data_IF_232443271855
#
_entry.id   IF_232443271855
#
_cell.length_a   1.000
_cell.length_b   1.000
_cell.length_c   1.000
_cell.angle_alpha   90.00
_cell.angle_beta   90.00
_cell.angle_gamma   90.00
#
_symmetry.space_group_name_H-M   'P 1'
#
loop_
_entity.id
_entity.type
_entity.pdbx_description
1 polymer ?
#
# COMPACT_ATOMS: atom_id res chain seq x y z
N UNK A 1 3.89 30.83 8.79
CA UNK A 1 2.54 30.84 8.54
C UNK A 1 2.38 29.09 8.96
N UNK A 2 1.87 28.36 9.70
CA UNK A 2 1.91 27.02 9.78
C UNK A 2 0.92 26.51 8.91
N UNK A 3 1.55 25.44 8.14
CA UNK A 3 0.50 24.82 6.91
C UNK A 3 -0.48 24.15 7.81
N UNK A 4 -1.66 24.48 6.72
CA UNK A 4 -3.02 23.36 7.74
C UNK A 4 -2.84 22.47 7.16
N UNK A 5 -2.29 21.37 8.24
CA UNK A 5 -1.91 19.66 8.07
C UNK A 5 -3.44 19.53 7.14
N UNK A 6 -2.76 18.69 6.27
CA UNK A 6 -4.14 18.29 5.22
C UNK A 6 -4.72 17.05 5.83
N UNK A 7 -6.07 16.82 6.24
CA UNK A 7 -6.51 15.58 6.80
C UNK A 7 -6.00 14.09 6.20
N UNK A 8 -5.98 12.92 6.72
CA UNK A 8 -6.08 11.75 6.37
C UNK A 8 -6.82 11.54 5.53
N UNK A 9 -6.92 10.64 4.31
CA UNK A 9 -7.96 9.93 4.12
C UNK A 9 -8.07 8.20 3.98
N UNK A 10 -8.66 8.26 5.49
CA UNK A 10 -8.64 7.07 6.39
C UNK A 10 -9.21 6.13 6.00
N UNK A 11 -10.08 6.16 4.87
CA UNK A 11 -11.17 5.48 4.15
C UNK A 11 -10.25 4.62 3.22
N UNK A 12 -9.53 5.67 2.24
CA UNK A 12 -8.78 4.82 1.51
C UNK A 12 -7.26 3.96 1.97
N UNK A 13 -6.50 4.55 3.07
CA UNK A 13 -5.83 4.60 4.16
C UNK A 13 -6.47 2.62 4.76
N UNK A 14 -7.52 2.64 5.32
CA UNK A 14 -8.06 1.62 5.62
C UNK A 14 -7.99 0.46 4.76
N UNK A 15 -8.58 0.83 3.63
CA UNK A 15 -8.54 -0.15 2.23
C UNK A 15 -7.36 -1.13 2.04
N UNK A 16 -6.45 -0.11 1.40
CA UNK A 16 -5.07 -0.70 1.35
C UNK A 16 -4.49 -1.04 2.70
N UNK A 17 -4.71 -1.16 3.84
CA UNK A 17 -4.29 -1.50 4.89
C UNK A 17 -4.84 -2.99 4.97
N UNK A 18 -6.60 -2.98 5.03
CA UNK A 18 -6.88 -4.84 5.07
C UNK A 18 -6.49 -5.28 3.41
N UNK A 19 -6.32 -4.93 2.54
CA UNK A 19 -5.60 -5.62 1.20
C UNK A 19 -4.27 -6.52 1.56
N UNK A 20 -3.66 -5.24 2.13
CA UNK A 20 -1.74 -5.81 2.51
C UNK A 20 -1.96 -7.37 4.02
N UNK A 21 -3.10 -6.52 5.09
CA UNK A 21 -2.97 -7.58 5.92
C UNK A 21 -3.15 -9.35 5.19
N UNK A 22 -4.61 -9.42 4.20
CA UNK A 22 -4.89 -10.10 3.78
C UNK A 22 -3.65 -11.03 3.06
N UNK A 23 -3.22 -10.43 2.47
CA UNK A 23 -2.33 -10.95 1.22
C UNK A 23 -1.14 -11.65 1.86
N UNK A 24 -0.55 -10.68 3.27
CA UNK A 24 0.25 -11.18 4.24
C UNK A 24 -0.33 -12.51 5.04
N UNK A 25 -1.54 -12.34 5.09
CA UNK A 25 -2.32 -13.26 6.24
C UNK A 25 -2.19 -14.99 4.57
N UNK A 26 -2.10 -14.62 3.99
CA UNK A 26 -2.36 -15.89 2.45
C UNK A 26 -0.90 -16.13 3.20
N UNK A 27 0.29 -15.62 2.65
CA UNK A 27 1.53 -16.03 2.71
C UNK A 27 1.91 -16.40 3.99
N UNK A 28 1.56 -16.01 5.30
CA UNK A 28 1.63 -16.58 6.55
C UNK A 28 0.88 -17.99 6.59
N UNK A 29 0.05 -18.37 5.99
CA UNK A 29 -0.91 -19.51 6.17
C UNK A 29 -0.21 -20.55 5.12
N UNK A 30 0.52 -19.95 4.24
CA UNK A 30 0.78 -20.79 3.03
C UNK A 30 2.20 -21.64 3.89
N UNK A 31 3.00 -20.30 4.32
CA UNK A 31 4.84 -21.10 4.88
C UNK A 31 4.11 -21.77 6.05
N UNK A 32 3.24 -21.62 6.71
CA UNK A 32 2.98 -22.52 7.86
C UNK A 32 2.64 -23.80 7.83
N UNK A 33 2.11 -24.07 6.49
CA UNK A 33 1.44 -25.61 5.76
C UNK A 33 2.84 -26.10 4.66
N UNK A 34 3.83 -25.71 4.77
CA UNK A 34 4.91 -25.61 3.57
C UNK A 34 4.45 -25.77 2.17
N UNK A 35 3.36 -24.72 2.24
CA UNK A 35 3.06 -24.53 0.35
C UNK A 35 3.31 -23.53 -0.14
N UNK A 36 4.06 -22.63 0.15
CA UNK A 36 4.89 -21.45 0.04
C UNK A 36 5.91 -21.91 -0.74
N UNK A 37 6.06 -21.14 -1.87
CA UNK A 37 7.15 -21.05 -3.24
C UNK A 37 7.80 -19.87 -3.22
N UNK A 38 8.70 -19.77 -3.88
CA UNK A 38 9.77 -18.29 -4.11
C UNK A 38 8.84 -17.53 -5.12
N UNK A 39 8.51 -17.97 -5.34
CA UNK A 39 7.48 -17.11 -6.93
C UNK A 39 6.21 -16.75 -6.31
N UNK A 40 5.41 -17.60 -5.10
CA UNK A 40 4.18 -16.84 -4.76
C UNK A 40 4.79 -16.17 -3.55
N UNK A 41 5.96 -16.41 -2.91
CA UNK A 41 6.18 -15.01 -1.98
C UNK A 41 6.41 -13.93 -2.55
N UNK A 42 7.74 -14.02 -3.62
CA UNK A 42 7.67 -12.64 -4.51
C UNK A 42 6.56 -11.99 -4.65
N UNK A 43 5.73 -12.41 -5.73
CA UNK A 43 4.24 -11.96 -6.07
C UNK A 43 3.52 -11.20 -4.89
N UNK A 44 3.53 -12.04 -4.24
CA UNK A 44 2.31 -11.92 -2.40
C UNK A 44 3.56 -10.85 -1.98
N UNK A 45 4.67 -10.52 -1.66
CA UNK A 45 5.24 -9.79 -0.90
C UNK A 45 4.92 -8.22 -1.64
N UNK A 46 5.26 -8.35 -3.16
CA UNK A 46 5.25 -7.14 -4.24
C UNK A 46 3.78 -6.68 -3.69
N UNK A 47 2.75 -7.07 -3.77
CA UNK A 47 1.39 -6.91 -3.62
C UNK A 47 1.10 -6.33 -2.28
N UNK A 48 1.61 -7.05 -1.13
CA UNK A 48 1.28 -6.68 0.49
C UNK A 48 2.41 -5.16 -0.20
N UNK A 49 3.42 -4.96 -0.26
CA UNK A 49 4.07 -3.68 -0.40
C UNK A 49 3.72 -2.56 -1.24
N UNK A 50 3.49 -2.87 -2.32
CA UNK A 50 2.33 -1.94 -3.11
C UNK A 50 0.72 -1.33 -2.51
N UNK A 51 0.09 -2.38 -1.56
CA UNK A 51 -0.74 -1.51 -0.85
C UNK A 51 -0.01 -1.10 0.21
N UNK A 52 0.81 -1.11 1.54
CA UNK A 52 1.49 -0.16 2.16
C UNK A 52 1.69 0.86 1.35
N UNK A 53 2.46 1.12 0.30
CA UNK A 53 3.65 2.29 -0.10
C UNK A 53 2.22 3.31 -0.95
N UNK A 54 1.41 2.56 -1.60
CA UNK A 54 0.14 3.09 -1.78
C UNK A 54 -0.96 4.11 -0.80
N UNK A 55 -1.01 3.11 0.38
CA UNK A 55 -1.88 3.91 1.73
C UNK A 55 -0.79 5.46 2.00
N UNK A 56 0.54 4.95 2.18
CA UNK A 56 1.25 6.45 2.39
C UNK A 56 1.34 7.13 1.46
N UNK A 57 1.62 6.71 0.26
CA UNK A 57 1.87 8.24 -0.66
C UNK A 57 0.70 8.79 -0.61
N UNK A 58 -0.76 8.26 -0.90
CA UNK A 58 -1.97 8.66 -0.74
C UNK A 58 -2.66 9.72 0.26
N UNK A 59 -2.10 9.13 1.41
CA UNK A 59 -2.76 9.70 2.67
C UNK A 59 -3.26 10.82 2.78
N UNK A 60 -2.65 11.90 1.95
CA UNK A 60 -3.76 13.39 2.27
C UNK A 60 -4.47 13.65 0.80
N UNK A 61 -4.40 12.61 0.01
CA UNK A 61 -5.58 12.42 -1.12
C UNK A 61 -6.65 12.88 -1.03
N UNK A 62 -7.81 13.60 -1.27
CA UNK A 62 -9.22 13.45 -1.40
C UNK A 62 -9.68 12.47 -2.07
N UNK A 63 -10.61 11.25 -1.59
CA UNK A 63 -11.36 10.50 -2.23
C UNK A 63 -11.83 10.88 -3.97
N UNK A 64 -11.92 12.14 -3.73
CA UNK A 64 -12.75 12.44 -5.07
C UNK A 64 -11.23 12.76 -5.88
N UNK A 65 -10.34 12.94 -5.47
CA UNK A 65 -9.07 12.61 -7.02
C UNK A 65 -8.84 11.01 -6.56
N UNK A 66 -8.73 10.43 -5.53
CA UNK A 66 -8.45 9.24 -5.88
C UNK A 66 -9.65 8.25 -6.86
N UNK A 67 -10.90 8.77 -6.81
CA UNK A 67 -12.00 8.06 -7.72
C UNK A 67 -11.43 8.51 -9.49
N UNK A 68 -10.47 9.22 -9.31
CA UNK A 68 -10.33 9.99 -10.97
C UNK A 68 -8.71 9.33 -11.23
N UNK A 69 -8.65 8.22 -10.66
CA UNK A 69 -7.01 7.86 -10.38
C UNK A 69 -6.64 7.00 -11.48
N UNK A 70 -5.56 7.86 -12.74
CA UNK A 70 -4.75 7.48 -13.68
C UNK A 70 -3.67 6.43 -13.27
N UNK A 71 -3.76 5.70 -14.62
CA UNK A 71 -2.40 4.87 -14.39
C UNK A 71 -1.54 5.11 -13.92
N UNK A 72 -0.65 6.38 -14.27
CA UNK A 72 0.50 7.26 -13.95
C UNK A 72 0.54 7.58 -12.46
N UNK A 73 -0.35 7.71 -11.76
CA UNK A 73 -0.65 8.04 -10.34
C UNK A 73 -0.67 6.73 -9.82
N UNK A 74 -1.59 5.36 -10.07
CA UNK A 74 -1.23 4.31 -9.50
C UNK A 74 0.25 3.84 -9.42
N UNK A 75 0.65 4.12 -10.68
CA UNK A 75 2.30 3.74 -10.57
C UNK A 75 3.12 3.95 -9.74
N UNK A 76 3.14 5.31 -9.53
CA UNK A 76 3.39 6.15 -8.88
C UNK A 76 3.51 5.87 -7.32
N UNK A 77 2.01 5.42 -6.87
CA UNK A 77 1.73 5.67 -5.57
C UNK A 77 2.34 4.55 -4.85
N UNK A 78 2.27 3.37 -5.38
CA UNK A 78 2.70 1.70 -5.14
C UNK A 78 4.51 1.90 -5.53
N UNK A 79 4.78 2.76 -5.86
CA UNK A 79 6.42 2.64 -5.47
C UNK A 79 6.66 3.11 -4.21
N UNK A 80 8.19 2.96 -3.55
CA UNK A 80 8.37 2.73 -2.19
C UNK A 80 8.65 4.44 -2.24
N UNK A 81 8.82 4.95 -0.87
CA UNK A 81 8.61 6.40 -0.43
C UNK A 81 10.45 6.93 -0.46
N UNK A 82 10.36 7.67 -1.33
CA UNK A 82 11.94 7.69 -1.46
C UNK A 82 12.71 8.49 -0.15
N UNK A 83 12.07 9.24 0.92
CA UNK A 83 12.12 9.76 1.77
C UNK A 83 12.40 8.62 3.56
N UNK A 84 12.04 7.78 2.97
CA UNK A 84 12.13 6.29 3.78
C UNK A 84 13.43 6.01 4.39
N UNK A 85 14.98 6.81 3.59
CA UNK A 85 16.24 6.52 4.19
C UNK A 85 17.10 7.69 5.10
N UNK A 86 16.12 8.41 5.31
CA UNK A 86 16.94 9.49 5.79
C UNK A 86 16.07 9.46 7.94
N UNK A 87 15.59 8.72 7.62
CA UNK A 87 14.87 8.29 9.38
C UNK A 87 16.62 7.64 10.12
#
# INVERSE_FOLDING_TARGET
>A
MATKRRSLNLEIIGSNLSEAIEELKKLHDRSFNGELNSDQLQVGLLHAYHHLNFAWNIRHVSTSQYAKLTQAQFKRWGKYPSEIEDL
#
